data_IF_030538581265
#
_entry.id   IF_030538581265
#
_cell.length_a   1.000
_cell.length_b   1.000
_cell.length_c   1.000
_cell.angle_alpha   90.00
_cell.angle_beta   90.00
_cell.angle_gamma   90.00
#
_symmetry.space_group_name_H-M   'P 1'
#
loop_
_entity.id
_entity.type
_entity.pdbx_description
1 polymer ?
#
# COMPACT_ATOMS: atom_id res chain seq x y z
N UNK A 1 -0.32 -16.20 10.11
CA UNK A 1 -1.55 -15.63 11.00
C UNK A 1 -2.60 -15.49 10.70
N UNK A 2 -2.91 -14.37 9.68
CA UNK A 2 -3.98 -13.98 8.83
C UNK A 2 -4.60 -14.42 8.41
N UNK A 3 -3.89 -15.37 7.25
CA UNK A 3 -4.38 -16.51 6.71
C UNK A 3 -5.08 -17.84 7.47
N UNK A 4 -4.74 -18.10 8.76
CA UNK A 4 -5.48 -18.90 9.73
C UNK A 4 -7.05 -18.26 9.99
N UNK A 5 -7.16 -16.86 10.43
CA UNK A 5 -7.90 -16.08 10.60
C UNK A 5 -9.21 -16.14 9.70
N UNK A 6 -8.60 -16.08 8.59
CA UNK A 6 -9.56 -15.92 7.22
C UNK A 6 -10.57 -17.32 6.93
N UNK A 7 -9.53 -18.54 7.19
CA UNK A 7 -10.08 -19.33 6.36
C UNK A 7 -9.50 -19.50 5.05
N UNK A 8 -9.08 -18.94 4.47
CA UNK A 8 -8.57 -18.65 2.96
C UNK A 8 -7.45 -18.38 2.83
N UNK A 9 -6.86 -18.27 1.37
CA UNK A 9 -5.41 -17.59 1.10
C UNK A 9 -5.72 -16.48 1.04
N UNK A 10 -4.51 -15.36 0.89
CA UNK A 10 -4.60 -14.19 1.56
C UNK A 10 -5.08 -13.52 -0.39
N UNK A 11 -4.78 -13.87 -1.56
CA UNK A 11 -5.38 -13.67 -2.62
C UNK A 11 -6.69 -13.40 -3.03
N UNK A 12 -7.16 -14.93 -2.48
CA UNK A 12 -8.65 -15.12 -2.60
C UNK A 12 -9.30 -13.99 -1.53
N UNK A 13 -8.58 -13.45 -0.90
CA UNK A 13 -9.08 -12.79 0.87
C UNK A 13 -8.94 -11.02 -0.03
N UNK A 14 -7.83 -11.26 -0.76
CA UNK A 14 -7.79 -9.96 -1.25
C UNK A 14 -8.86 -8.93 -2.48
N UNK A 15 -8.75 -10.42 -3.27
CA UNK A 15 -10.01 -10.66 -4.68
C UNK A 15 -10.85 -9.88 -3.87
N UNK A 16 -11.66 -10.51 -3.13
CA UNK A 16 -13.08 -10.31 -2.73
C UNK A 16 -12.90 -8.73 -1.59
N UNK A 17 -12.11 -8.33 -0.94
CA UNK A 17 -12.50 -7.79 -0.22
C UNK A 17 -12.10 -6.51 -0.89
N UNK A 18 -10.99 -6.37 -1.92
CA UNK A 18 -10.79 -4.82 -2.59
C UNK A 18 -10.59 -4.67 -4.02
N UNK A 19 -9.83 -5.75 -4.56
CA UNK A 19 -9.50 -6.37 -6.08
C UNK A 19 -11.11 -5.85 -6.75
N UNK A 20 -11.97 -6.59 -6.47
CA UNK A 20 -13.12 -6.45 -7.70
C UNK A 20 -14.08 -5.24 -6.80
N UNK A 21 -14.36 -5.12 -5.69
CA UNK A 21 -15.23 -4.43 -5.09
C UNK A 21 -14.79 -2.55 -5.37
N UNK A 22 -12.81 -2.74 -5.74
CA UNK A 22 -12.70 -1.41 -6.08
C UNK A 22 -12.69 -1.28 -7.35
N UNK A 23 -12.53 -2.11 -7.97
CA UNK A 23 -12.93 -1.85 -9.73
C UNK A 23 -11.24 -1.81 -10.36
N UNK A 24 -10.29 -2.67 -10.02
CA UNK A 24 -8.98 -3.04 -10.15
C UNK A 24 -9.25 -3.57 -11.42
N UNK A 25 -8.28 -3.23 -12.30
CA UNK A 25 -9.00 -3.47 -13.89
C UNK A 25 -7.60 -4.24 -14.59
N UNK A 26 -6.74 -4.96 -14.28
CA UNK A 26 -6.40 -5.71 -14.26
C UNK A 26 -6.06 -6.85 -13.09
N UNK A 27 -5.34 -7.99 -13.20
CA UNK A 27 -5.37 -9.70 -12.40
C UNK A 27 -3.58 -8.63 -11.55
N UNK A 28 -3.65 -9.51 -10.97
CA UNK A 28 -2.15 -9.32 -9.98
C UNK A 28 -1.61 -10.44 -9.94
N UNK A 29 -0.45 -10.70 -9.75
CA UNK A 29 0.33 -11.67 -9.64
C UNK A 29 0.99 -11.41 -8.04
N UNK A 30 0.67 -12.79 -6.83
CA UNK A 30 1.39 -12.37 -5.48
C UNK A 30 2.33 -14.02 -5.37
N UNK A 31 3.25 -13.16 -4.89
CA UNK A 31 4.49 -14.53 -4.91
C UNK A 31 4.52 -15.27 -3.48
N UNK A 32 4.51 -17.04 -4.33
CA UNK A 32 4.16 -17.76 -3.17
C UNK A 32 5.87 -18.11 -2.65
N UNK A 33 5.72 -18.39 -1.58
CA UNK A 33 7.07 -19.05 -0.77
C UNK A 33 7.70 -20.35 -1.12
N UNK A 34 6.70 -21.00 -1.89
CA UNK A 34 7.14 -22.22 -3.10
C UNK A 34 6.14 -22.65 -4.26
N UNK A 35 6.12 -23.59 -5.21
CA UNK A 35 4.97 -24.04 -5.87
C UNK A 35 4.07 -24.17 -4.86
N UNK A 36 2.88 -24.20 -5.37
CA UNK A 36 1.89 -24.01 -4.81
C UNK A 36 1.74 -24.21 -2.93
N UNK A 37 2.71 -23.33 -2.73
CA UNK A 37 2.65 -22.77 -0.97
C UNK A 37 1.97 -21.72 -1.31
N UNK A 38 1.87 -20.97 -0.27
CA UNK A 38 1.56 -19.77 0.26
C UNK A 38 1.76 -18.58 0.25
N UNK A 39 1.18 -17.54 0.29
CA UNK A 39 1.46 -15.67 -0.54
C UNK A 39 2.52 -15.68 0.62
N UNK A 40 4.01 -14.80 0.43
CA UNK A 40 4.68 -14.26 1.17
C UNK A 40 3.74 -12.80 1.70
N UNK A 41 3.81 -12.78 2.91
CA UNK A 41 2.77 -11.68 3.16
C UNK A 41 3.96 -10.44 3.45
N UNK A 42 5.20 -10.76 3.16
CA UNK A 42 5.64 -9.24 3.78
C UNK A 42 5.53 -8.22 2.42
N UNK A 43 5.77 -8.88 1.16
CA UNK A 43 6.26 -8.01 -0.33
C UNK A 43 4.94 -8.78 -0.79
N UNK A 44 5.33 -8.41 -2.61
CA UNK A 44 5.31 -9.27 -3.24
C UNK A 44 4.20 -9.55 -4.59
N UNK A 45 3.87 -8.17 -4.36
CA UNK A 45 2.15 -8.54 -5.28
C UNK A 45 2.83 -7.35 -6.68
N UNK A 46 2.86 -8.01 -8.10
CA UNK A 46 2.90 -7.17 -8.91
C UNK A 46 1.40 -6.95 -9.58
N UNK A 47 1.02 -5.59 -10.17
CA UNK A 47 -0.18 -5.53 -10.98
C UNK A 47 0.41 -4.23 -11.39
N UNK A 48 -0.60 -3.73 -12.07
CA UNK A 48 -0.17 -2.80 -13.14
C UNK A 48 -0.40 -1.35 -12.44
N UNK A 49 0.73 -0.28 -12.77
CA UNK A 49 1.06 0.97 -11.77
C UNK A 49 -0.99 1.82 -11.82
N UNK A 50 -1.54 1.56 -13.01
CA UNK A 50 -2.93 1.85 -12.51
C UNK A 50 -3.65 1.23 -10.99
N UNK A 51 -3.65 0.43 -11.44
CA UNK A 51 -4.38 -0.67 -9.61
C UNK A 51 -3.46 -0.18 -8.93
N UNK A 52 -2.01 0.15 -8.59
CA UNK A 52 -1.18 0.65 -7.53
C UNK A 52 -1.91 1.93 -6.90
N UNK A 53 -1.99 3.01 -8.46
CA UNK A 53 -3.33 4.04 -7.97
C UNK A 53 -4.37 4.20 -7.51
N UNK A 54 -5.16 3.02 -7.88
CA UNK A 54 -6.31 2.55 -7.26
C UNK A 54 -6.58 2.08 -6.01
N UNK A 55 -5.28 1.21 -5.55
CA UNK A 55 -4.91 1.23 -4.07
C UNK A 55 -5.22 2.51 -3.35
N UNK A 56 -4.16 3.56 -3.91
CA UNK A 56 -3.88 4.92 -3.63
C UNK A 56 -4.95 5.61 -3.19
N UNK A 57 -6.19 5.41 -4.25
CA UNK A 57 -7.37 6.43 -4.35
C UNK A 57 -8.36 5.66 -2.95
N UNK A 58 -7.98 4.26 -3.15
CA UNK A 58 -8.74 3.41 -1.96
C UNK A 58 -8.71 4.08 -0.58
N UNK A 59 -7.26 3.94 -0.17
CA UNK A 59 -6.82 5.08 0.78
C UNK A 59 -6.80 6.55 0.93
N UNK A 60 -6.97 6.72 0.00
CA UNK A 60 -7.56 8.71 -0.02
C UNK A 60 -8.93 8.46 0.20
N UNK A 61 -9.62 7.91 -0.23
CA UNK A 61 -11.45 7.59 -0.01
C UNK A 61 -11.37 6.65 1.47
N UNK A 62 -10.54 6.95 2.22
CA UNK A 62 -10.94 6.25 3.39
C UNK A 62 -11.46 4.92 3.93
N UNK A 63 -10.78 3.89 2.71
CA UNK A 63 -11.03 2.60 2.60
C UNK A 63 -12.33 2.16 2.25
N UNK A 64 -13.56 3.32 1.53
CA UNK A 64 -14.23 2.91 0.52
C UNK A 64 -13.99 2.09 -0.59
N UNK A 65 -15.11 1.43 -1.42
CA UNK A 65 -15.15 0.53 -2.63
C UNK A 65 -15.62 1.81 -3.33
N UNK A 66 -15.30 1.70 -5.04
CA UNK A 66 -15.67 2.44 -5.88
C UNK A 66 -17.42 2.75 -5.79
N UNK A 67 -17.89 1.92 -5.16
CA UNK A 67 -19.62 1.45 -4.45
C UNK A 67 -19.99 2.70 -3.86
N UNK A 68 -19.06 3.04 -2.85
CA UNK A 68 -18.84 3.68 -1.78
C UNK A 68 -19.39 3.09 -0.57
N UNK A 69 -19.04 1.85 -0.73
CA UNK A 69 -19.25 0.84 0.47
C UNK A 69 -17.80 0.55 1.24
N UNK A 70 -18.40 1.04 2.48
CA UNK A 70 -17.24 0.77 3.58
C UNK A 70 -16.72 -0.57 3.85
N UNK A 71 -15.04 -0.59 3.87
CA UNK A 71 -14.45 -2.17 3.32
C UNK A 71 -13.59 -2.01 4.43
N UNK A 72 -13.12 -0.66 5.20
CA UNK A 72 -12.45 -0.83 6.24
C UNK A 72 -13.44 -0.24 7.19
N UNK A 73 -12.98 -0.48 8.86
CA UNK A 73 -13.84 -0.17 9.77
C UNK A 73 -13.37 1.49 9.94
N UNK A 74 -14.30 2.07 10.29
CA UNK A 74 -14.52 3.69 10.89
C UNK A 74 -13.26 4.17 11.65
N UNK A 75 -12.40 5.38 11.57
CA UNK A 75 -11.01 5.73 11.41
C UNK A 75 -9.90 4.60 11.16
N UNK A 76 -10.11 3.68 10.31
CA UNK A 76 -9.20 2.80 10.16
C UNK A 76 -7.93 4.02 9.71
N UNK A 77 -8.01 4.63 8.52
CA UNK A 77 -7.16 5.59 7.71
C UNK A 77 -6.56 6.50 8.91
N UNK A 78 -7.67 6.56 9.81
CA UNK A 78 -6.62 8.19 10.40
C UNK A 78 -5.95 7.47 12.07
N UNK A 79 -5.99 6.28 12.37
CA UNK A 79 -5.54 5.12 13.31
C UNK A 79 -4.28 5.01 12.64
N UNK A 80 -4.33 4.33 11.47
CA UNK A 80 -2.69 3.56 10.87
C UNK A 80 -2.01 5.04 10.29
N UNK A 81 -2.51 6.35 10.14
CA UNK A 81 -1.65 7.33 9.90
C UNK A 81 -0.93 8.32 11.37
N UNK A 82 -1.29 7.64 12.34
CA UNK A 82 -0.46 8.17 13.17
C UNK A 82 0.59 7.45 13.87
N UNK A 83 2.13 8.09 14.37
CA UNK A 83 3.35 7.46 14.26
C UNK A 83 3.00 6.72 15.74
N UNK A 84 3.98 5.96 15.81
CA UNK A 84 4.46 5.34 16.89
C UNK A 84 4.94 6.01 17.99
N UNK A 85 4.98 5.71 19.11
CA UNK A 85 5.42 6.57 20.33
C UNK A 85 7.43 6.18 19.97
N UNK A 86 7.59 5.14 19.49
CA UNK A 86 9.18 4.77 19.37
C UNK A 86 9.33 5.93 17.62
N UNK A 87 8.94 5.99 17.14
CA UNK A 87 8.89 6.54 15.89
C UNK A 87 7.56 6.80 15.13
N UNK A 88 7.72 8.31 15.35
CA UNK A 88 6.85 9.05 14.89
C UNK A 88 6.63 9.29 13.19
N UNK A 89 7.58 8.59 12.53
CA UNK A 89 7.40 9.05 10.72
C UNK A 89 6.88 7.92 9.99
N UNK A 90 5.96 6.82 11.00
CA UNK A 90 5.62 5.35 10.59
C UNK A 90 4.50 5.19 10.95
N UNK A 91 3.19 5.27 10.84
CA UNK A 91 1.79 4.44 11.20
C UNK A 91 2.02 2.76 10.99
N UNK A 92 0.67 2.25 10.77
CA UNK A 92 0.20 0.63 10.04
C UNK A 92 0.59 0.77 8.86
N UNK A 93 1.63 0.25 8.23
CA UNK A 93 2.15 0.47 7.19
C UNK A 93 2.59 1.52 6.07
N UNK A 94 2.72 2.72 6.75
CA UNK A 94 2.23 3.90 6.28
C UNK A 94 3.82 4.98 6.75
N UNK A 95 4.72 5.31 5.94
CA UNK A 95 4.92 6.70 5.90
C UNK A 95 4.39 7.61 5.93
N UNK A 96 4.85 8.55 7.10
CA UNK A 96 4.01 9.60 7.27
C UNK A 96 4.95 10.94 6.82
N UNK A 97 4.74 11.96 5.84
CA UNK A 97 5.67 12.31 5.54
C UNK A 97 5.45 13.73 6.27
N UNK A 98 4.09 14.27 6.35
CA UNK A 98 3.71 15.84 7.39
C UNK A 98 2.04 15.60 7.19
N UNK A 99 1.34 15.92 7.63
CA UNK A 99 0.13 16.57 8.65
C UNK A 99 -1.12 15.93 7.04
N UNK A 100 -1.49 15.11 6.79
CA UNK A 100 -2.39 14.71 5.60
C UNK A 100 -1.73 14.25 4.05
N UNK A 101 -0.15 14.18 4.39
CA UNK A 101 0.17 13.11 3.45
C UNK A 101 1.13 11.53 4.06
N UNK A 102 1.08 10.95 3.41
CA UNK A 102 1.47 9.37 3.68
C UNK A 102 1.53 8.76 2.20
N UNK A 103 2.71 7.96 2.76
CA UNK A 103 3.16 7.35 1.62
C UNK A 103 3.15 5.58 1.84
N UNK A 104 3.29 4.44 0.98
CA UNK A 104 3.54 3.37 0.94
C UNK A 104 5.38 3.59 0.25
N UNK A 105 6.09 2.72 0.60
CA UNK A 105 7.27 2.58 -0.06
C UNK A 105 7.84 1.32 -0.59
N UNK A 106 8.23 0.69 -1.14
CA UNK A 106 8.58 -0.46 -1.67
C UNK A 106 10.49 -0.52 -1.56
N UNK A 107 11.34 -1.53 -1.56
CA UNK A 107 12.63 -1.30 -1.00
C UNK A 107 13.18 -0.94 -2.14
N UNK A 108 12.42 -1.57 -3.54
CA UNK A 108 13.41 -1.27 -5.01
C UNK A 108 12.32 0.62 -5.54
N UNK A 109 12.30 1.38 -4.88
CA UNK A 109 11.73 2.92 -5.22
C UNK A 109 10.42 2.93 -5.62
N UNK A 110 9.55 1.77 -5.27
CA UNK A 110 7.98 1.91 -5.72
C UNK A 110 7.47 2.71 -4.57
N UNK A 111 6.65 3.85 -5.31
CA UNK A 111 5.83 4.61 -4.36
C UNK A 111 4.41 4.69 -4.43
N UNK A 112 3.51 4.98 -3.48
CA UNK A 112 2.48 5.14 -3.61
C UNK A 112 2.02 6.51 -2.39
N UNK A 113 2.25 7.52 -3.31
CA UNK A 113 2.12 8.76 -2.61
C UNK A 113 0.59 9.06 -2.61
N UNK A 114 0.03 9.60 -0.97
CA UNK A 114 -1.56 10.35 -0.85
C UNK A 114 -0.92 11.16 -0.06
N UNK A 115 -1.74 12.39 -0.93
CA UNK A 115 -2.09 13.95 -0.16
C UNK A 115 -3.58 14.13 -0.11
N UNK A 116 -4.22 14.02 1.15
CA UNK A 116 -5.42 14.40 1.20
C UNK A 116 -5.55 15.73 0.93
N UNK A 117 -4.98 16.57 1.30
CA UNK A 117 -5.14 18.22 1.23
C UNK A 117 -5.24 18.40 0.00
N UNK A 118 -4.96 17.57 -0.97
CA UNK A 118 -5.22 17.91 -2.65
C UNK A 118 -6.07 17.20 -3.24
N UNK A 119 -6.80 15.91 -2.69
CA UNK A 119 -6.94 14.87 -3.25
C UNK A 119 -6.04 14.21 -4.64
N UNK A 120 -5.07 13.99 -4.24
CA UNK A 120 -4.19 13.33 -4.68
C UNK A 120 -3.48 11.80 -4.62
N UNK A 121 -3.20 11.43 -5.48
CA UNK A 121 -2.51 10.14 -5.85
C UNK A 121 -1.32 10.01 -6.90
N UNK A 122 -0.47 9.84 -6.21
CA UNK A 122 1.18 10.11 -7.08
C UNK A 122 1.18 8.21 -7.08
N UNK A 123 1.18 7.38 -8.16
CA UNK A 123 2.16 5.65 -7.79
C UNK A 123 3.14 5.94 -8.81
N UNK A 124 3.84 5.65 -8.75
CA UNK A 124 5.34 5.20 -8.97
C UNK A 124 5.66 3.77 -9.54
N UNK A 125 6.44 3.17 -10.04
CA UNK A 125 7.06 1.99 -10.24
C UNK A 125 8.56 2.33 -10.46
N UNK A 126 9.07 1.45 -9.82
CA UNK A 126 10.81 1.80 -10.12
C UNK A 126 11.44 0.05 -9.49
N UNK A 127 12.75 0.53 -10.30
CA UNK A 127 13.39 -0.96 -10.04
C UNK A 127 14.63 -0.38 -9.72
N UNK A 128 15.06 -0.10 -8.65
CA UNK A 128 16.19 0.54 -8.00
C UNK A 128 17.38 -1.14 -8.76
N UNK A 129 18.37 -0.89 -8.56
CA UNK A 129 20.01 -1.93 -8.60
C UNK A 129 19.87 -2.97 -7.84
N UNK A 130 19.72 -2.17 -6.70
CA UNK A 130 19.49 -2.36 -5.28
C UNK A 130 18.35 -2.54 -4.32
N UNK A 131 17.89 -3.46 -3.41
CA UNK A 131 16.72 -3.16 -2.31
C UNK A 131 17.61 -2.10 -1.61
N UNK A 132 17.15 -1.08 -1.19
CA UNK A 132 17.52 -0.21 0.05
C UNK A 132 19.10 0.55 -0.96
N UNK A 133 19.04 1.72 -1.60
CA UNK A 133 19.93 2.31 -2.16
C UNK A 133 20.82 2.80 -1.22
N UNK A 134 22.31 2.76 -1.08
CA UNK A 134 22.95 3.48 -0.12
C UNK A 134 22.42 4.99 0.11
N UNK A 135 22.65 5.44 0.66
CA UNK A 135 21.98 6.94 1.58
C UNK A 135 22.61 8.28 0.94
N UNK A 136 23.55 7.88 0.42
CA UNK A 136 24.35 8.69 -0.85
C UNK A 136 23.31 9.26 -2.59
N UNK A 137 22.75 7.85 -2.66
CA UNK A 137 22.48 7.44 -3.70
C UNK A 137 20.93 7.34 -4.01
N UNK A 138 19.86 7.23 -2.65
CA UNK A 138 19.14 7.66 -2.24
C UNK A 138 18.60 9.45 -2.76
N UNK A 139 17.75 9.05 -4.08
CA UNK A 139 16.76 10.76 -4.25
C UNK A 139 16.31 10.98 -3.01
N UNK A 140 16.40 12.37 -2.48
CA UNK A 140 15.93 12.54 -1.22
C UNK A 140 14.47 12.63 -1.52
N UNK A 141 14.18 11.51 -0.97
CA UNK A 141 12.05 11.76 -1.28
C UNK A 141 11.97 12.44 0.19
N UNK A 142 12.76 12.57 1.15
CA UNK A 142 12.19 13.89 2.03
C UNK A 142 12.93 14.90 2.26
N UNK A 143 13.64 15.13 0.76
CA UNK A 143 13.99 16.90 0.78
C UNK A 143 12.49 17.84 -0.04
N UNK A 144 12.32 18.74 1.08
CA UNK A 144 12.02 19.65 1.20
C UNK A 144 10.28 19.71 0.01
N UNK A 145 9.17 19.53 0.73
CA UNK A 145 7.98 19.67 -0.08
C UNK A 145 7.36 20.80 1.06
#
# INVERSE_FOLDING_TARGET
>A
MLRAAIGNNLSTYLTAKIWQPFGMESDANWLLDQPHGAEVGGCCISATLRDYARIGLFALNSGQSAGGEKVLPDNWLQQSTIGSDSFAGYGYSWWLMRPEVFAAEGVFGQIIWIDRRHDLVIALHSAWPAAQLPTAERPSNHATY
#
